data_IF_914414369149
#
_entry.id   IF_914414369149
#
_cell.length_a   1.000
_cell.length_b   1.000
_cell.length_c   1.000
_cell.angle_alpha   90.00
_cell.angle_beta   90.00
_cell.angle_gamma   90.00
#
_symmetry.space_group_name_H-M   'P 1'
#
loop_
_entity.id
_entity.type
_entity.pdbx_description
1 polymer ?
#
# COMPACT_ATOMS: atom_id res chain seq x y z
N UNK A 1 7.71 -43.37 12.47
CA UNK A 1 6.19 -43.19 12.89
C UNK A 1 5.63 -42.30 12.22
N UNK A 2 4.44 -43.25 11.38
CA UNK A 2 3.60 -42.48 10.04
C UNK A 2 2.68 -41.84 10.79
N UNK A 3 2.37 -40.49 10.68
CA UNK A 3 1.47 -40.04 11.21
C UNK A 3 0.38 -40.05 10.15
N UNK A 4 -0.71 -40.43 10.14
CA UNK A 4 -1.88 -41.02 9.41
C UNK A 4 -2.54 -39.39 9.49
N UNK A 5 -2.71 -39.02 8.54
CA UNK A 5 -3.43 -37.76 7.75
C UNK A 5 -5.22 -38.45 8.12
N UNK A 6 -5.98 -37.68 8.88
CA UNK A 6 -7.28 -37.60 9.14
C UNK A 6 -8.04 -37.68 8.15
N UNK A 7 -8.69 -38.84 7.79
CA UNK A 7 -9.62 -39.24 6.56
C UNK A 7 -10.55 -37.76 5.90
N UNK A 8 -11.01 -37.41 6.91
CA UNK A 8 -12.27 -36.34 7.06
C UNK A 8 -11.81 -35.22 6.59
N UNK A 9 -10.93 -34.45 6.21
CA UNK A 9 -10.27 -33.43 6.43
C UNK A 9 -10.03 -33.36 3.95
N UNK A 10 -9.48 -34.30 3.97
CA UNK A 10 -9.32 -34.01 2.22
C UNK A 10 -10.35 -34.27 1.66
N UNK A 11 -11.52 -35.00 2.00
CA UNK A 11 -12.83 -34.99 1.15
C UNK A 11 -13.74 -33.99 0.94
N UNK A 12 -13.50 -32.89 2.39
CA UNK A 12 -14.32 -31.35 2.55
C UNK A 12 -13.33 -30.52 1.23
N UNK A 13 -12.03 -30.67 1.48
CA UNK A 13 -11.35 -29.66 0.60
C UNK A 13 -11.10 -30.29 -0.57
N UNK A 14 -11.91 -31.42 -1.47
CA UNK A 14 -11.90 -31.79 -2.71
C UNK A 14 -13.27 -31.19 -2.64
N UNK A 15 -14.58 -31.44 -2.15
CA UNK A 15 -15.81 -30.69 -2.10
C UNK A 15 -16.02 -29.44 -2.54
N UNK A 16 -15.17 -28.63 -1.43
CA UNK A 16 -15.15 -27.09 -1.79
C UNK A 16 -14.04 -27.04 -2.92
N UNK A 17 -13.09 -27.23 -3.29
CA UNK A 17 -12.30 -27.38 -4.63
C UNK A 17 -12.77 -27.97 -6.10
N UNK A 18 -13.90 -28.80 -5.75
CA UNK A 18 -14.71 -29.17 -6.91
C UNK A 18 -15.71 -28.17 -7.25
N UNK A 19 -16.48 -28.09 -5.96
CA UNK A 19 -17.37 -26.79 -5.84
C UNK A 19 -17.32 -25.64 -6.53
N UNK A 20 -16.02 -24.59 -6.10
CA UNK A 20 -15.13 -23.78 -6.62
C UNK A 20 -14.92 -24.03 -8.59
N UNK A 21 -14.82 -25.50 -8.38
CA UNK A 21 -14.05 -25.49 -9.66
C UNK A 21 -15.79 -25.95 -10.99
N UNK A 22 -16.78 -26.07 -10.49
CA UNK A 22 -17.89 -26.07 -11.25
C UNK A 22 -18.60 -24.72 -11.83
N UNK A 23 -17.90 -23.71 -11.81
CA UNK A 23 -17.95 -22.26 -11.87
C UNK A 23 -16.80 -21.68 -12.83
N UNK A 24 -16.92 -22.39 -14.09
CA UNK A 24 -15.74 -22.07 -14.74
C UNK A 24 -16.08 -20.35 -15.30
N UNK A 25 -17.19 -20.24 -15.18
CA UNK A 25 -17.66 -19.04 -15.33
C UNK A 25 -16.64 -17.53 -14.27
N UNK A 26 -16.05 -18.20 -13.45
CA UNK A 26 -15.07 -17.04 -12.82
C UNK A 26 -13.78 -16.72 -13.39
N UNK A 27 -13.25 -17.77 -14.17
CA UNK A 27 -11.77 -17.91 -15.09
C UNK A 27 -12.52 -17.57 -16.69
N UNK A 28 -12.97 -16.16 -16.62
CA UNK A 28 -13.20 -15.66 -17.68
C UNK A 28 -12.43 -15.85 -18.86
N UNK A 29 -11.07 -16.68 -19.13
CA UNK A 29 -10.28 -16.73 -20.03
C UNK A 29 -10.76 -18.30 -20.74
N UNK A 30 -11.57 -18.88 -19.98
CA UNK A 30 -11.68 -20.54 -20.23
C UNK A 30 -13.01 -20.78 -20.86
N UNK A 31 -13.35 -19.84 -21.15
CA UNK A 31 -14.57 -20.27 -21.55
C UNK A 31 -14.35 -19.26 -23.18
N UNK A 32 -13.46 -18.40 -23.96
CA UNK A 32 -13.69 -18.01 -24.73
C UNK A 32 -12.16 -18.79 -25.52
N UNK A 33 -11.38 -19.43 -24.80
CA UNK A 33 -10.42 -20.31 -25.14
C UNK A 33 -10.59 -21.68 -25.50
N UNK A 34 -11.97 -22.26 -25.06
CA UNK A 34 -12.89 -23.42 -25.35
C UNK A 34 -13.45 -23.19 -26.45
N UNK A 35 -13.98 -22.01 -26.88
CA UNK A 35 -15.19 -21.46 -27.89
C UNK A 35 -13.72 -21.85 -29.05
N UNK A 36 -12.77 -21.35 -28.89
CA UNK A 36 -11.69 -21.41 -29.67
C UNK A 36 -10.69 -22.73 -30.60
N UNK A 37 -10.68 -23.36 -29.40
CA UNK A 37 -9.80 -23.99 -29.19
C UNK A 37 -10.15 -25.72 -29.04
N UNK A 38 -11.50 -25.83 -28.65
CA UNK A 38 -12.42 -26.88 -28.53
C UNK A 38 -11.60 -27.46 -26.98
N UNK A 39 -12.70 -28.45 -26.65
CA UNK A 39 -12.90 -29.23 -25.43
C UNK A 39 -11.50 -30.10 -25.12
N UNK A 40 -10.73 -30.35 -26.07
CA UNK A 40 -9.41 -31.57 -25.87
C UNK A 40 -8.30 -31.01 -26.55
N UNK A 41 -8.00 -30.03 -26.64
CA UNK A 41 -6.36 -29.61 -27.09
C UNK A 41 -5.41 -28.91 -26.10
N UNK A 42 -4.97 -29.68 -24.50
CA UNK A 42 -4.16 -28.67 -24.25
C UNK A 42 -2.57 -29.22 -25.16
N UNK A 43 -2.43 -29.52 -26.01
CA UNK A 43 -1.21 -29.73 -26.36
C UNK A 43 -0.89 -28.62 -27.09
N UNK A 44 -2.45 -27.79 -28.15
CA UNK A 44 -2.37 -26.92 -28.95
C UNK A 44 -1.91 -25.52 -28.20
N UNK A 45 -2.74 -25.91 -27.48
CA UNK A 45 -2.40 -24.10 -26.78
C UNK A 45 -1.29 -24.12 -25.89
N UNK A 46 -0.37 -25.04 -25.54
CA UNK A 46 0.70 -24.90 -25.45
C UNK A 46 1.36 -24.69 -26.59
N UNK A 47 1.52 -25.33 -27.29
CA UNK A 47 2.45 -25.02 -28.83
C UNK A 47 2.46 -23.67 -29.24
N UNK A 48 0.89 -23.32 -28.83
CA UNK A 48 0.82 -21.32 -29.15
C UNK A 48 1.29 -20.78 -28.30
N UNK A 49 1.24 -20.82 -27.22
CA UNK A 49 1.72 -19.80 -25.97
C UNK A 49 3.32 -20.18 -26.05
N UNK A 50 3.77 -20.82 -26.63
CA UNK A 50 5.57 -21.60 -27.23
C UNK A 50 5.80 -21.12 -28.43
N UNK A 51 4.96 -20.78 -29.82
CA UNK A 51 5.60 -19.95 -30.37
C UNK A 51 4.98 -18.11 -30.20
N UNK A 52 4.55 -17.54 -29.67
CA UNK A 52 4.04 -16.25 -28.58
C UNK A 52 4.96 -16.00 -28.18
N UNK A 53 6.44 -16.89 -27.62
CA UNK A 53 7.27 -16.17 -26.57
C UNK A 53 8.77 -15.99 -27.77
N UNK A 54 8.25 -16.73 -28.99
CA UNK A 54 9.73 -16.60 -29.90
C UNK A 54 9.19 -15.52 -30.77
N UNK A 55 8.04 -15.40 -31.47
CA UNK A 55 7.94 -13.96 -32.07
C UNK A 55 7.20 -12.60 -31.35
N UNK A 56 8.50 -11.74 -31.03
CA UNK A 56 7.73 -10.39 -30.49
C UNK A 56 9.00 -9.49 -30.99
N UNK A 57 9.71 -9.16 -32.34
CA UNK A 57 10.16 -7.93 -32.70
C UNK A 57 9.52 -6.66 -32.48
N UNK A 58 8.01 -6.53 -32.64
CA UNK A 58 7.34 -5.39 -32.55
C UNK A 58 6.53 -4.61 -31.64
N UNK A 59 7.43 -4.89 -30.36
CA UNK A 59 6.76 -4.46 -29.05
C UNK A 59 6.94 -2.75 -28.79
N UNK A 60 8.17 -2.18 -29.88
CA UNK A 60 7.56 -0.60 -30.07
C UNK A 60 6.58 -0.03 -30.96
N UNK A 61 6.29 -1.05 -31.84
CA UNK A 61 5.25 -0.27 -32.91
C UNK A 61 4.00 -0.31 -32.33
N UNK A 62 3.85 -1.37 -31.19
CA UNK A 62 2.45 -1.27 -30.61
C UNK A 62 2.33 -0.44 -29.41
N UNK A 63 3.78 0.01 -28.53
CA UNK A 63 3.47 0.87 -27.65
C UNK A 63 3.64 2.70 -28.45
N UNK A 64 3.68 2.65 -29.79
CA UNK A 64 3.94 3.87 -30.68
C UNK A 64 2.54 3.79 -31.05
N UNK A 65 1.88 2.78 -31.42
CA UNK A 65 0.19 2.75 -31.62
C UNK A 65 -0.61 3.58 -30.29
N UNK A 66 -0.34 2.66 -29.47
CA UNK A 66 -1.13 3.03 -28.25
C UNK A 66 -1.06 4.91 -27.48
N UNK A 67 0.49 5.33 -27.97
CA UNK A 67 0.46 6.83 -27.88
C UNK A 67 -0.09 7.46 -28.44
N UNK A 68 0.29 7.06 -30.16
CA UNK A 68 -0.56 7.58 -30.68
C UNK A 68 -2.57 7.85 -30.62
N UNK A 69 -3.16 6.57 -29.99
CA UNK A 69 -4.41 6.25 -29.74
C UNK A 69 -4.89 7.87 -28.47
N UNK A 70 -3.67 7.48 -27.82
CA UNK A 70 -4.13 8.62 -26.67
C UNK A 70 -4.05 10.09 -26.89
N UNK A 71 -3.25 10.50 -27.46
CA UNK A 71 -2.75 12.21 -28.24
C UNK A 71 -4.06 12.05 -28.94
N UNK A 72 -4.65 11.14 -29.61
CA UNK A 72 -6.27 11.88 -30.72
C UNK A 72 -7.47 11.65 -29.66
N UNK A 73 -7.25 10.83 -28.59
CA UNK A 73 -8.75 11.13 -27.59
C UNK A 73 -8.45 12.46 -26.73
N UNK A 74 -7.37 12.85 -26.26
CA UNK A 74 -7.15 14.10 -26.27
C UNK A 74 -7.76 15.47 -27.21
N UNK A 75 -7.25 15.28 -28.25
CA UNK A 75 -7.24 16.39 -29.18
C UNK A 75 -8.74 16.52 -29.39
N UNK A 76 -9.75 15.12 -29.20
CA UNK A 76 -11.24 15.30 -29.14
C UNK A 76 -11.82 15.63 -27.96
N UNK A 77 -11.51 15.54 -26.86
CA UNK A 77 -12.13 15.85 -25.52
C UNK A 77 -12.04 17.64 -25.62
N UNK A 78 -10.79 18.06 -26.11
CA UNK A 78 -10.52 19.33 -26.12
C UNK A 78 -11.21 19.91 -27.09
N UNK A 79 -11.99 19.20 -28.56
CA UNK A 79 -12.78 19.85 -29.01
C UNK A 79 -14.16 19.87 -28.92
N UNK A 80 -14.29 19.05 -28.47
CA UNK A 80 -15.94 18.48 -27.75
C UNK A 80 -15.79 19.61 -26.13
N UNK A 81 -14.90 20.31 -25.59
CA UNK A 81 -14.74 21.87 -24.44
C UNK A 81 -14.77 22.95 -25.21
N UNK A 82 -14.50 23.24 -26.19
CA UNK A 82 -14.39 23.89 -27.45
C UNK A 82 -16.33 24.37 -28.05
N UNK A 83 -16.42 23.07 -28.28
CA UNK A 83 -17.78 23.03 -28.99
C UNK A 83 -18.96 23.05 -27.67
N UNK A 84 -19.23 23.18 -26.55
CA UNK A 84 -19.79 22.98 -25.41
C UNK A 84 -19.90 24.90 -24.75
N UNK A 85 -18.74 25.34 -25.19
CA UNK A 85 -18.64 26.97 -24.89
C UNK A 85 -19.38 28.01 -25.55
N UNK A 86 -19.82 27.49 -26.87
CA UNK A 86 -20.37 27.85 -28.10
C UNK A 86 -21.93 27.90 -28.27
N UNK A 87 -22.37 27.14 -28.02
CA UNK A 87 -24.20 26.82 -27.86
C UNK A 87 -24.82 26.88 -26.14
N UNK A 88 -24.91 28.23 -25.55
CA UNK A 88 -25.75 28.18 -25.14
C UNK A 88 -26.25 29.46 -25.46
N UNK A 89 -27.27 29.45 -26.18
CA UNK A 89 -28.55 30.39 -26.23
C UNK A 89 -29.30 29.90 -27.34
N UNK A 90 -30.34 29.52 -26.86
CA UNK A 90 -32.07 29.10 -27.37
C UNK A 90 -32.88 27.75 -27.61
N UNK A 91 -33.68 28.04 -27.30
CA UNK A 91 -34.69 26.69 -28.05
C UNK A 91 -35.21 25.95 -27.42
N UNK A 92 -36.22 25.29 -27.65
CA UNK A 92 -36.82 24.66 -26.30
C UNK A 92 -37.36 23.27 -25.91
N UNK A 93 -37.60 23.03 -24.85
CA UNK A 93 -38.43 21.27 -24.53
C UNK A 93 -38.81 20.69 -25.16
N UNK A 94 -38.37 19.47 -25.69
CA UNK A 94 -39.39 18.44 -26.21
C UNK A 94 -39.81 17.35 -25.46
N UNK A 95 -40.45 17.33 -24.17
CA UNK A 95 -41.14 15.91 -23.19
C UNK A 95 -41.20 14.68 -24.48
N UNK A 96 -39.81 14.00 -24.13
CA UNK A 96 -40.21 12.40 -24.64
C UNK A 96 -40.18 11.76 -22.88
N UNK A 97 -41.37 10.69 -23.23
CA UNK A 97 -41.59 9.90 -21.90
C UNK A 97 -41.03 8.69 -22.19
N UNK A 98 -40.20 8.39 -22.12
CA UNK A 98 -39.78 6.93 -22.18
C UNK A 98 -39.74 6.41 -20.84
N UNK A 99 -40.55 5.38 -20.95
CA UNK A 99 -40.37 4.53 -19.88
C UNK A 99 -39.77 3.47 -19.44
N UNK A 100 -39.24 4.14 -18.12
CA UNK A 100 -37.92 3.28 -17.35
C UNK A 100 -39.00 2.10 -17.14
N UNK A 101 -38.96 0.62 -17.01
CA UNK A 101 -39.25 -0.10 -16.40
C UNK A 101 -39.19 -1.76 -17.22
N UNK A 102 -37.82 -1.33 -17.00
CA UNK A 102 -36.92 -2.64 -17.01
C UNK A 102 -35.12 -3.03 -16.28
N UNK A 103 -35.05 -2.34 -15.75
CA UNK A 103 -33.89 -1.91 -14.71
C UNK A 103 -33.77 -2.67 -13.59
N UNK A 104 -34.73 -2.97 -12.72
CA UNK A 104 -34.86 -3.55 -11.51
C UNK A 104 -34.34 -4.68 -11.01
N UNK A 105 -34.57 -5.62 -11.89
CA UNK A 105 -34.15 -6.81 -12.06
C UNK A 105 -33.04 -7.75 -12.05
N UNK A 106 -32.35 -6.79 -12.57
CA UNK A 106 -31.02 -7.58 -13.11
C UNK A 106 -30.07 -7.04 -12.16
N UNK A 107 -30.38 -5.55 -11.55
CA UNK A 107 -29.27 -5.12 -10.65
C UNK A 107 -29.27 -5.79 -9.17
N UNK A 108 -30.21 -6.53 -8.93
CA UNK A 108 -30.87 -7.47 -7.38
C UNK A 108 -30.61 -9.02 -8.15
N UNK A 109 -30.46 -9.43 -9.03
CA UNK A 109 -29.65 -10.66 -9.22
C UNK A 109 -27.98 -10.51 -9.20
N UNK A 110 -27.70 -9.10 -9.74
CA UNK A 110 -26.16 -9.44 -9.67
C UNK A 110 -25.61 -9.03 -7.93
N UNK A 111 -26.45 -8.42 -7.19
CA UNK A 111 -26.45 -8.07 -6.21
C UNK A 111 -25.77 -9.23 -5.30
N UNK A 112 -27.53 -9.91 -5.78
CA UNK A 112 -27.67 -11.67 -4.48
C UNK A 112 -26.61 -12.67 -5.24
N UNK A 113 -26.04 -12.33 -6.30
CA UNK A 113 -24.71 -13.33 -6.61
C UNK A 113 -23.71 -12.80 -5.79
N UNK A 114 -23.49 -11.28 -5.38
CA UNK A 114 -21.96 -10.98 -4.90
C UNK A 114 -22.22 -11.13 -3.57
N UNK A 115 -23.14 -11.11 -2.95
CA UNK A 115 -23.21 -11.54 -1.34
C UNK A 115 -23.17 -13.22 -1.30
N UNK A 116 -23.64 -13.64 -2.12
CA UNK A 116 -23.27 -15.54 -2.47
C UNK A 116 -21.93 -15.82 -2.28
N UNK A 117 -20.84 -15.17 -3.22
CA UNK A 117 -19.91 -15.41 -3.28
C UNK A 117 -19.08 -14.81 -2.44
N UNK A 118 -19.27 -13.66 -1.52
CA UNK A 118 -19.01 -13.41 -0.51
C UNK A 118 -19.01 -14.18 0.87
N UNK A 119 -20.08 -14.60 1.04
CA UNK A 119 -20.26 -15.47 2.09
C UNK A 119 -19.75 -17.30 1.78
N UNK A 120 -19.51 -17.57 0.91
CA UNK A 120 -18.84 -18.66 0.14
C UNK A 120 -17.14 -18.43 0.72
N UNK A 121 -16.53 -17.26 0.59
CA UNK A 121 -15.53 -16.51 0.66
C UNK A 121 -15.31 -16.55 2.37
N UNK A 122 -16.37 -15.98 3.15
CA UNK A 122 -16.22 -16.06 4.64
C UNK A 122 -15.96 -17.46 5.03
N UNK A 123 -16.69 -18.44 4.47
CA UNK A 123 -16.93 -19.50 4.93
C UNK A 123 -15.38 -20.59 4.75
N UNK A 124 -14.90 -20.21 3.62
CA UNK A 124 -13.63 -20.75 3.76
C UNK A 124 -12.39 -19.92 4.32
N UNK A 125 -12.26 -18.51 4.43
CA UNK A 125 -11.66 -18.28 5.71
C UNK A 125 -11.62 -18.74 7.31
N UNK A 126 -12.79 -18.75 7.17
CA UNK A 126 -13.04 -19.26 8.93
C UNK A 126 -12.40 -20.99 8.57
N UNK A 127 -13.00 -21.55 7.73
CA UNK A 127 -12.33 -22.85 7.37
C UNK A 127 -10.41 -23.11 7.29
N UNK A 128 -9.70 -21.83 7.10
CA UNK A 128 -8.30 -21.82 6.84
C UNK A 128 -7.88 -21.20 8.16
N UNK A 129 -8.48 -20.41 9.16
CA UNK A 129 -8.14 -19.97 10.37
C UNK A 129 -8.31 -21.16 11.42
N UNK A 130 -9.26 -22.16 11.27
CA UNK A 130 -9.42 -23.22 11.43
C UNK A 130 -8.44 -24.60 11.65
N UNK A 131 -7.55 -24.13 10.55
CA UNK A 131 -6.71 -25.56 9.88
C UNK A 131 -5.24 -24.37 10.74
N UNK A 132 -4.93 -23.38 10.28
CA UNK A 132 -4.26 -22.55 11.20
C UNK A 132 -4.25 -22.82 13.04
N UNK A 133 -4.92 -22.95 13.62
CA UNK A 133 -5.16 -23.52 15.15
C UNK A 133 -4.90 -24.90 15.05
N UNK A 134 -5.72 -25.85 14.48
CA UNK A 134 -5.23 -27.38 14.07
C UNK A 134 -3.66 -27.80 14.27
N UNK A 135 -3.04 -26.33 13.80
CA UNK A 135 -1.87 -27.00 12.74
C UNK A 135 -1.81 -28.20 11.85
N UNK A 136 -2.62 -28.21 11.21
CA UNK A 136 -3.29 -29.66 10.42
C UNK A 136 -2.66 -29.08 9.08
N UNK A 137 -1.93 -27.93 8.83
CA UNK A 137 -1.95 -27.55 7.52
C UNK A 137 -0.75 -28.21 6.76
N UNK A 138 -1.13 -28.18 5.30
CA UNK A 138 0.52 -28.36 4.84
C UNK A 138 0.14 -27.00 4.17
N UNK A 139 1.57 -26.53 4.75
CA UNK A 139 2.02 -24.99 4.51
C UNK A 139 2.08 -24.74 3.24
N UNK A 140 2.88 -25.97 2.40
CA UNK A 140 3.13 -25.60 1.12
C UNK A 140 1.56 -25.29 0.34
N UNK A 141 0.63 -26.12 0.56
CA UNK A 141 -1.01 -26.08 0.25
C UNK A 141 -1.54 -24.48 0.63
N UNK A 142 -1.34 -23.87 1.83
CA UNK A 142 -1.76 -22.86 2.14
C UNK A 142 -0.84 -21.98 1.31
N UNK A 143 0.38 -22.00 1.40
CA UNK A 143 1.26 -20.81 0.11
C UNK A 143 0.31 -20.93 -1.10
N UNK A 144 -0.13 -21.40 -1.58
CA UNK A 144 -0.66 -21.86 -2.87
C UNK A 144 -1.90 -21.75 -3.07
N UNK A 145 -3.05 -21.58 -1.98
CA UNK A 145 -3.75 -21.19 -1.53
C UNK A 145 -4.06 -19.70 -1.34
N UNK A 146 -3.17 -18.91 -0.53
CA UNK A 146 -3.71 -17.83 -0.10
C UNK A 146 -2.77 -16.77 -1.47
N UNK A 147 -1.91 -17.67 -2.18
CA UNK A 147 -1.31 -16.61 -3.83
C UNK A 147 -2.41 -16.24 -4.30
N UNK A 148 -3.60 -17.63 -4.68
CA UNK A 148 -4.77 -17.74 -5.55
C UNK A 148 -5.50 -16.52 -5.20
N UNK A 149 -5.66 -16.70 -4.09
CA UNK A 149 -6.69 -15.80 -3.20
C UNK A 149 -6.37 -14.24 -3.36
N UNK A 150 -4.73 -13.49 -2.67
CA UNK A 150 -4.31 -12.25 -3.52
C UNK A 150 -4.38 -11.90 -5.12
N UNK A 151 -4.45 -13.14 -5.98
CA UNK A 151 -4.39 -12.64 -7.20
C UNK A 151 -6.23 -12.02 -7.30
N UNK A 152 -6.89 -12.68 -6.35
CA UNK A 152 -8.59 -11.95 -7.08
C UNK A 152 -8.69 -10.12 -6.84
N UNK A 153 -10.22 -10.15 -7.52
CA UNK A 153 -10.20 -8.18 -6.88
C UNK A 153 -10.07 -7.46 -5.83
N UNK A 154 -9.31 -6.35 -5.85
CA UNK A 154 -9.62 -6.01 -4.36
C UNK A 154 -10.24 -6.01 -3.53
N UNK A 155 -11.91 -5.74 -3.79
CA UNK A 155 -12.70 -6.05 -2.36
C UNK A 155 -13.10 -7.75 -2.35
N UNK A 156 -12.57 -8.66 -2.88
CA UNK A 156 -12.27 -9.66 -2.40
C UNK A 156 -10.83 -9.99 -1.57
N UNK A 157 -9.94 -9.26 -1.96
CA UNK A 157 -8.66 -9.18 -0.91
C UNK A 157 -8.73 -8.89 0.51
N UNK A 158 -9.80 -7.33 0.02
CA UNK A 158 -10.43 -7.16 1.35
C UNK A 158 -10.83 -7.92 2.78
N UNK A 159 -11.83 -8.80 2.12
CA UNK A 159 -12.96 -9.58 3.03
C UNK A 159 -11.63 -11.16 2.94
N UNK A 160 -10.74 -10.97 2.33
CA UNK A 160 -9.96 -12.49 3.04
C UNK A 160 -9.13 -11.57 3.64
N UNK A 161 -8.23 -9.94 3.65
CA UNK A 161 -7.30 -9.98 4.91
C UNK A 161 -8.18 -9.93 6.02
N UNK A 162 -9.46 -9.12 5.99
CA UNK A 162 -9.86 -8.83 7.20
C UNK A 162 -10.60 -10.39 8.34
N UNK A 163 -10.78 -11.20 7.49
CA UNK A 163 -11.33 -12.42 7.99
C UNK A 163 -9.81 -13.30 8.39
N UNK A 164 -8.75 -13.39 7.68
CA UNK A 164 -7.42 -13.94 8.37
C UNK A 164 -7.15 -13.79 9.19
N UNK A 165 -7.15 -14.32 10.73
CA UNK A 165 -6.52 -13.93 11.84
C UNK A 165 -4.94 -14.36 11.89
N UNK A 166 -3.94 -13.52 11.71
CA UNK A 166 -2.48 -14.57 11.42
C UNK A 166 -1.95 -14.45 12.97
N UNK A 167 -2.57 -13.52 13.92
CA UNK A 167 -2.17 -14.08 15.64
C UNK A 167 -2.34 -15.58 15.75
N UNK A 168 -3.52 -16.27 15.41
CA UNK A 168 -2.96 -17.52 15.97
C UNK A 168 -2.38 -18.34 14.88
N UNK A 169 -1.37 -17.93 13.80
CA UNK A 169 -0.43 -18.67 13.49
C UNK A 169 0.76 -18.75 13.70
N UNK A 170 1.31 -20.05 14.25
CA UNK A 170 2.71 -20.27 14.44
C UNK A 170 4.56 -19.55 14.22
N UNK A 171 4.85 -19.25 14.67
CA UNK A 171 5.50 -18.37 14.72
C UNK A 171 6.99 -18.75 13.52
N UNK A 172 7.45 -19.95 13.82
CA UNK A 172 7.88 -20.82 12.45
C UNK A 172 7.21 -20.90 11.12
N UNK A 173 5.99 -21.07 11.11
CA UNK A 173 5.06 -21.12 9.83
C UNK A 173 4.59 -19.70 9.54
N UNK A 174 5.10 -18.85 10.06
CA UNK A 174 4.68 -17.00 9.65
C UNK A 174 5.52 -16.50 9.29
N UNK A 175 7.09 -17.29 9.50
CA UNK A 175 8.34 -16.60 9.27
C UNK A 175 8.09 -17.20 7.65
N UNK A 176 8.11 -18.91 7.50
CA UNK A 176 8.49 -19.15 6.81
C UNK A 176 7.50 -18.95 5.31
N UNK A 177 6.05 -18.44 5.91
CA UNK A 177 5.18 -17.91 5.41
C UNK A 177 5.47 -16.61 4.16
N UNK A 178 5.91 -15.87 5.39
CA UNK A 178 6.55 -14.08 4.45
C UNK A 178 7.93 -14.46 4.00
N UNK A 179 8.66 -15.25 4.08
CA UNK A 179 9.91 -15.45 3.41
C UNK A 179 8.85 -16.13 1.43
N UNK A 180 8.07 -17.56 1.57
CA UNK A 180 7.49 -17.47 0.06
C UNK A 180 6.83 -16.13 -0.65
N UNK A 181 6.00 -15.56 0.28
CA UNK A 181 5.51 -14.63 0.03
C UNK A 181 6.04 -13.32 -0.89
N UNK A 182 7.09 -12.74 0.29
CA UNK A 182 8.12 -12.05 -0.33
C UNK A 182 8.90 -12.56 -1.44
N UNK A 183 9.05 -13.49 -1.93
CA UNK A 183 9.56 -14.01 -3.03
C UNK A 183 8.85 -13.83 -4.33
N UNK A 184 7.50 -13.81 -3.93
CA UNK A 184 6.71 -13.63 -5.06
C UNK A 184 6.08 -12.56 -5.64
N UNK A 185 6.44 -12.45 -7.05
CA UNK A 185 6.07 -11.00 -8.28
C UNK A 185 4.54 -10.86 -8.41
N UNK A 186 4.14 -12.05 -8.92
CA UNK A 186 3.36 -12.49 -9.46
C UNK A 186 1.72 -11.82 -8.39
N UNK A 187 1.87 -11.52 -7.28
CA UNK A 187 0.78 -10.70 -6.32
C UNK A 187 0.96 -9.31 -6.60
N UNK A 188 0.06 -8.72 -6.85
CA UNK A 188 -0.52 -7.73 -7.30
C UNK A 188 0.08 -6.58 -6.08
N UNK A 189 0.46 -5.33 -6.23
CA UNK A 189 0.93 -4.34 -5.04
C UNK A 189 0.04 -4.20 -3.89
N UNK A 190 -0.64 -3.86 -4.05
CA UNK A 190 -2.23 -3.21 -3.03
C UNK A 190 -2.78 -5.07 -2.53
N UNK A 191 -2.51 -5.51 -3.19
CA UNK A 191 -2.34 -7.29 -2.37
C UNK A 191 -1.58 -6.98 -1.21
N UNK A 192 -0.32 -7.30 -1.94
CA UNK A 192 1.07 -6.90 -0.60
C UNK A 192 0.65 -6.18 0.18
N UNK A 193 0.30 -4.80 0.15
CA UNK A 193 0.26 -3.64 1.49
C UNK A 193 -1.29 -4.79 2.35
N UNK A 194 -2.06 -4.97 1.73
CA UNK A 194 -3.28 -5.27 2.55
C UNK A 194 -3.06 -6.67 3.14
N UNK A 195 -2.25 -7.52 2.83
CA UNK A 195 -1.89 -8.93 3.45
C UNK A 195 -0.33 -8.37 4.46
N UNK A 196 0.22 -7.30 4.44
CA UNK A 196 1.30 -6.92 5.14
C UNK A 196 0.40 -6.23 6.55
N UNK A 197 -0.51 -5.48 6.10
CA UNK A 197 -1.44 -4.81 6.93
C UNK A 197 -2.10 -5.87 7.55
N UNK A 198 -2.94 -6.59 7.32
CA UNK A 198 -3.46 -8.14 8.25
C UNK A 198 -2.93 -8.92 8.87
N UNK A 199 -1.58 -9.14 8.45
CA UNK A 199 -0.56 -10.19 9.30
C UNK A 199 0.18 -9.59 10.27
N UNK A 200 0.37 -7.85 9.86
CA UNK A 200 1.91 -7.33 10.98
C UNK A 200 1.28 -6.24 11.53
N UNK A 201 -0.04 -5.68 10.94
CA UNK A 201 0.10 -4.71 12.29
C UNK A 201 -0.86 -4.63 13.50
N UNK A 202 -1.78 -5.42 13.34
CA UNK A 202 -2.28 -5.94 14.29
C UNK A 202 -1.66 -6.48 15.53
N UNK A 203 -0.98 -7.48 14.92
CA UNK A 203 0.02 -8.00 16.12
C UNK A 203 0.83 -7.22 16.25
N UNK A 204 1.67 -5.98 15.55
CA UNK A 204 2.79 -5.52 16.33
C UNK A 204 1.42 -3.96 17.12
N UNK A 205 0.43 -3.70 17.18
CA UNK A 205 -0.66 -2.97 17.63
C UNK A 205 -0.81 -3.50 18.62
N UNK A 206 -0.69 -4.56 18.89
CA UNK A 206 -1.07 -5.61 20.45
C UNK A 206 0.19 -5.78 20.77
N UNK A 207 1.66 -5.55 20.86
CA UNK A 207 2.97 -5.14 21.43
C UNK A 207 2.60 -4.85 23.20
N UNK A 208 2.73 -5.96 23.76
CA UNK A 208 2.96 -5.14 25.63
C UNK A 208 4.49 -5.31 26.09
N UNK A 209 5.12 -5.98 25.47
CA UNK A 209 6.97 -6.60 25.44
C UNK A 209 7.75 -6.56 24.29
N UNK A 210 8.75 -6.45 24.27
CA UNK A 210 9.46 -6.36 23.24
C UNK A 210 9.12 -7.76 22.29
N UNK A 211 9.13 -7.74 20.92
CA UNK A 211 8.45 -8.88 20.17
C UNK A 211 9.90 -9.85 20.00
N UNK A 212 9.29 -11.31 19.96
CA UNK A 212 10.23 -12.27 19.96
C UNK A 212 11.54 -12.14 18.87
N UNK A 213 12.62 -12.87 18.74
CA UNK A 213 13.53 -12.94 17.47
C UNK A 213 12.99 -13.04 16.59
N UNK A 214 12.12 -14.05 16.16
CA UNK A 214 12.17 -15.01 15.04
C UNK A 214 10.79 -13.90 14.27
N UNK A 215 9.95 -13.33 15.04
CA UNK A 215 8.85 -12.33 14.77
C UNK A 215 9.26 -10.69 14.06
N UNK A 216 10.98 -10.25 15.15
CA UNK A 216 11.02 -9.12 13.76
C UNK A 216 12.00 -9.49 13.44
N UNK A 217 13.19 -10.67 13.21
CA UNK A 217 13.50 -11.12 12.20
C UNK A 217 12.61 -11.20 10.69
N UNK A 218 11.50 -12.15 10.44
CA UNK A 218 10.47 -11.90 9.54
C UNK A 218 9.94 -10.53 9.51
N UNK A 219 9.91 -9.59 9.99
CA UNK A 219 9.33 -8.66 9.81
C UNK A 219 10.51 -7.20 8.88
N UNK A 220 11.71 -7.52 10.01
CA UNK A 220 13.07 -7.02 9.16
C UNK A 220 13.57 -7.42 7.62
N UNK A 221 13.31 -8.49 7.67
CA UNK A 221 13.29 -9.62 6.07
C UNK A 221 12.56 -8.89 5.31
N UNK A 222 11.11 -8.49 5.56
CA UNK A 222 9.57 -8.38 4.79
C UNK A 222 10.14 -6.86 4.18
N UNK A 223 10.78 -6.06 4.74
CA UNK A 223 10.79 -4.54 4.72
C UNK A 223 11.71 -4.57 3.93
N UNK A 224 12.79 -5.43 4.16
CA UNK A 224 14.23 -5.42 2.83
C UNK A 224 14.13 -5.63 1.70
N UNK A 225 12.82 -6.69 0.93
CA UNK A 225 12.22 -6.95 0.13
C UNK A 225 11.40 -6.19 -0.64
N UNK A 226 10.20 -5.94 0.26
CA UNK A 226 8.80 -5.30 0.27
C UNK A 226 8.93 -4.12 0.75
N UNK A 227 9.94 -2.99 0.19
CA UNK A 227 9.98 -1.58 1.13
C UNK A 227 8.79 -1.10 0.90
N UNK A 228 8.07 -0.88 -0.25
CA UNK A 228 7.29 0.12 -0.33
C UNK A 228 6.16 -0.61 0.62
N UNK A 229 5.48 -1.86 0.38
CA UNK A 229 4.70 -2.26 0.87
C UNK A 229 4.15 -2.44 2.57
N UNK A 230 5.86 -2.60 2.93
CA UNK A 230 5.97 -2.54 4.32
C UNK A 230 5.77 -0.55 4.64
N UNK A 231 6.26 0.35 4.30
CA UNK A 231 5.41 1.77 4.20
C UNK A 231 3.98 1.59 4.36
N UNK A 232 3.39 1.32 2.96
CA UNK A 232 1.90 1.65 3.41
C UNK A 232 1.08 0.65 4.19
N UNK A 233 1.66 -0.52 4.32
CA UNK A 233 0.84 -1.85 5.27
C UNK A 233 1.27 -1.91 6.32
N UNK A 234 2.25 -0.86 6.93
CA UNK A 234 2.87 -0.98 8.38
C UNK A 234 3.29 0.28 9.01
N UNK A 235 4.08 0.74 8.50
CA UNK A 235 4.27 2.26 8.83
C UNK A 235 3.77 3.03 9.18
N UNK A 236 3.16 3.57 7.86
CA UNK A 236 2.03 4.51 7.57
C UNK A 236 0.98 4.51 8.76
N UNK A 237 0.53 2.71 8.45
CA UNK A 237 -1.00 2.93 9.75
C UNK A 237 -0.63 3.13 11.18
N UNK A 238 1.18 2.44 11.46
CA UNK A 238 0.95 2.57 12.87
C UNK A 238 1.45 4.27 13.25
N UNK A 239 2.11 4.89 12.49
CA UNK A 239 2.48 6.29 12.81
C UNK A 239 0.67 7.32 12.73
N UNK A 240 0.00 6.81 12.24
CA UNK A 240 -1.65 7.43 12.19
C UNK A 240 -2.06 7.03 13.28
N UNK A 241 -2.17 5.60 13.56
CA UNK A 241 -2.79 4.98 14.35
C UNK A 241 -2.76 6.09 16.19
N UNK A 242 -3.91 6.62 16.73
CA UNK A 242 -4.12 7.58 17.72
C UNK A 242 -3.59 7.08 19.02
N UNK A 243 -3.71 5.73 19.02
CA UNK A 243 -3.39 5.30 20.06
C UNK A 243 -1.87 5.84 20.31
N UNK A 244 -1.28 5.71 21.67
CA UNK A 244 0.07 5.89 22.06
C UNK A 244 0.86 4.90 21.32
N UNK A 245 1.44 5.64 20.71
CA UNK A 245 3.04 4.37 19.78
C UNK A 245 3.77 4.21 21.12
N UNK A 246 3.31 2.73 21.91
CA UNK A 246 4.62 1.91 23.17
C UNK A 246 5.85 2.04 22.17
N UNK A 247 6.69 2.06 23.45
CA UNK A 247 8.27 1.53 23.36
C UNK A 247 8.13 0.15 22.12
N UNK A 248 7.41 -1.07 22.43
CA UNK A 248 7.86 -1.86 21.58
C UNK A 248 7.36 -2.05 19.78
N UNK A 249 6.80 -1.10 20.07
CA UNK A 249 6.42 -0.81 18.61
C UNK A 249 7.00 0.57 17.78
N UNK A 250 7.17 1.49 18.78
CA UNK A 250 8.18 2.70 18.36
C UNK A 250 9.90 1.63 17.78
N UNK A 251 10.37 0.79 19.11
CA UNK A 251 11.39 0.00 18.65
C UNK A 251 10.97 -1.00 17.45
N UNK A 252 10.12 -1.12 16.81
CA UNK A 252 10.03 -2.05 15.47
C UNK A 252 9.95 -0.76 14.27
N UNK A 253 9.78 0.23 14.74
CA UNK A 253 9.36 1.49 13.66
C UNK A 253 10.52 2.09 13.20
N UNK A 254 11.79 1.77 14.22
CA UNK A 254 12.79 2.56 14.19
C UNK A 254 14.14 1.73 13.89
N UNK A 255 13.70 0.30 14.08
CA UNK A 255 14.65 -0.52 13.54
C UNK A 255 14.29 -0.62 11.89
N UNK A 256 13.48 -0.74 11.43
CA UNK A 256 12.69 -0.94 9.98
C UNK A 256 13.12 -0.06 9.42
N UNK A 257 13.05 1.33 9.56
CA UNK A 257 13.29 2.53 9.01
C UNK A 257 14.89 2.82 8.82
N UNK A 258 15.65 2.59 10.14
CA UNK A 258 16.93 2.60 10.26
C UNK A 258 17.94 1.66 9.35
N UNK A 259 17.40 -0.30 9.50
CA UNK A 259 18.54 -1.00 8.75
C UNK A 259 17.76 -2.22 7.56
N UNK A 260 16.25 -1.40 7.49
CA UNK A 260 15.62 -1.86 6.14
C UNK A 260 15.18 -1.21 5.19
N UNK A 261 14.49 0.19 5.33
CA UNK A 261 14.00 0.95 4.65
C UNK A 261 15.21 1.64 3.63
N UNK A 262 15.47 1.68 2.54
CA UNK A 262 16.76 2.60 1.59
C UNK A 262 16.26 3.95 1.45
N UNK A 263 17.30 4.83 0.58
CA UNK A 263 17.09 6.06 0.86
C UNK A 263 15.56 6.71 -0.30
N UNK A 264 15.17 6.06 -1.17
CA UNK A 264 14.31 6.46 -2.11
C UNK A 264 12.90 5.98 -1.73
N UNK A 265 12.87 4.67 -1.16
CA UNK A 265 11.60 4.74 0.09
C UNK A 265 11.66 5.43 1.09
N UNK A 266 12.72 5.67 1.74
CA UNK A 266 12.87 6.67 2.70
C UNK A 266 11.82 8.18 2.43
N UNK A 267 12.30 8.99 1.16
CA UNK A 267 11.83 10.23 0.27
C UNK A 267 10.00 9.55 0.52
N UNK A 268 9.32 8.63 -0.11
CA UNK A 268 8.15 7.87 -0.16
C UNK A 268 7.97 7.95 1.42
N UNK A 269 8.14 7.58 2.71
CA UNK A 269 7.60 7.54 3.60
C UNK A 269 7.54 9.35 4.02
N UNK A 270 8.68 9.86 3.67
CA UNK A 270 8.20 11.74 4.29
C UNK A 270 7.43 12.37 2.61
N UNK A 271 7.14 12.16 1.92
CA UNK A 271 6.07 12.43 1.16
C UNK A 271 4.64 12.34 1.74
N UNK A 272 4.45 10.97 2.11
CA UNK A 272 2.92 10.46 2.39
C UNK A 272 3.16 11.22 4.22
N UNK A 273 4.15 11.16 4.87
CA UNK A 273 3.80 11.87 5.87
C UNK A 273 3.59 13.68 6.29
N UNK A 274 3.72 14.21 4.90
CA UNK A 274 3.96 15.79 4.68
C UNK A 274 3.31 15.94 3.88
N UNK A 275 2.63 15.18 2.99
CA UNK A 275 1.65 15.59 1.66
C UNK A 275 0.64 16.78 2.32
N UNK A 276 0.35 17.74 1.29
CA UNK A 276 -0.06 18.97 1.35
C UNK A 276 -1.52 18.47 0.98
N UNK A 277 -2.60 18.62 1.74
CA UNK A 277 -3.73 18.05 1.20
C UNK A 277 -4.60 19.34 1.17
N UNK A 278 -4.35 20.42 1.40
CA UNK A 278 -5.39 21.63 0.65
C UNK A 278 -4.82 21.83 -0.69
N UNK A 279 -4.51 21.16 -1.71
CA UNK A 279 -3.76 21.34 -3.07
C UNK A 279 -4.79 20.59 -4.32
N UNK A 280 -5.35 19.29 -3.45
CA UNK A 280 -6.10 18.75 -4.36
C UNK A 280 -7.73 19.06 -4.44
N UNK A 281 -8.61 19.34 -5.23
CA UNK A 281 -9.77 19.08 -5.33
C UNK A 281 -10.21 17.78 -4.96
N UNK A 282 -11.53 17.63 -3.90
CA UNK A 282 -11.81 15.78 -4.05
C UNK A 282 -11.73 15.48 -5.74
N UNK A 283 -11.37 14.00 -5.72
CA UNK A 283 -11.34 13.63 -7.10
C UNK A 283 -12.76 13.08 -7.63
N UNK A 284 -13.18 13.81 -8.47
CA UNK A 284 -14.46 13.77 -9.02
C UNK A 284 -15.61 12.22 -9.09
N UNK A 285 -14.53 11.28 -8.95
CA UNK A 285 -14.77 9.52 -9.08
C UNK A 285 -14.67 9.08 -8.04
N UNK A 286 -15.69 8.15 -7.58
CA UNK A 286 -16.16 7.86 -5.70
C UNK A 286 -14.54 6.45 -5.52
N UNK A 287 -13.47 6.60 -5.68
CA UNK A 287 -12.35 6.12 -5.56
C UNK A 287 -11.31 6.64 -3.97
N UNK A 288 -12.27 6.11 -3.54
CA UNK A 288 -11.57 6.34 -1.70
C UNK A 288 -10.54 5.79 -1.90
N UNK A 289 -8.93 5.74 -2.60
CA UNK A 289 -8.22 4.76 -2.05
C UNK A 289 -8.01 5.47 -0.60
N UNK A 290 -7.61 4.38 0.32
CA UNK A 290 -7.04 4.92 1.46
C UNK A 290 -5.96 5.63 1.71
N UNK A 291 -4.42 5.92 0.20
CA UNK A 291 -3.75 6.55 0.34
C UNK A 291 -3.59 8.03 0.33
N UNK A 292 -4.77 8.52 0.43
CA UNK A 292 -4.68 10.17 0.89
C UNK A 292 -5.04 10.49 2.47
N UNK A 293 -4.52 8.98 3.45
CA UNK A 293 -4.75 9.63 4.70
C UNK A 293 -4.11 9.86 5.44
N UNK A 294 -2.56 9.29 5.16
CA UNK A 294 -0.96 9.37 6.43
C UNK A 294 -0.79 10.24 6.92
N UNK A 295 -1.34 11.76 6.65
CA UNK A 295 -0.55 12.95 7.11
C UNK A 295 -0.72 12.83 8.29
N UNK A 296 1.19 13.31 9.02
CA UNK A 296 0.98 13.75 9.86
C UNK A 296 0.85 15.06 10.70
N UNK A 297 -0.12 15.28 11.42
CA UNK A 297 -1.00 16.19 12.05
C UNK A 297 -0.06 17.49 12.55
N UNK A 298 -0.47 18.11 13.24
CA UNK A 298 0.40 19.76 14.28
C UNK A 298 1.08 19.20 15.01
N UNK A 299 0.38 18.32 16.01
CA UNK A 299 0.75 17.86 17.35
C UNK A 299 1.50 16.54 17.38
N UNK A 300 2.74 16.53 17.38
CA UNK A 300 3.90 15.66 17.10
C UNK A 300 4.38 15.45 18.81
N UNK A 301 3.70 13.95 18.89
CA UNK A 301 3.88 13.70 20.54
C UNK A 301 5.89 12.73 20.74
N UNK A 302 6.27 12.78 21.70
CA UNK A 302 7.77 12.00 22.08
C UNK A 302 8.23 10.98 20.39
N UNK A 303 6.97 10.44 20.67
CA UNK A 303 7.20 9.10 19.74
C UNK A 303 7.23 9.38 18.20
N UNK A 304 6.48 10.50 17.85
CA UNK A 304 6.36 10.89 16.39
C UNK A 304 7.96 11.66 15.49
N UNK A 305 8.56 12.49 17.25
CA UNK A 305 9.52 12.99 16.95
C UNK A 305 11.08 11.99 17.18
N UNK A 306 10.95 11.00 17.78
CA UNK A 306 11.95 9.97 17.70
C UNK A 306 11.85 8.98 16.28
N UNK A 307 10.96 9.23 15.64
CA UNK A 307 10.23 8.43 14.85
C UNK A 307 10.99 9.11 13.42
N UNK A 308 10.68 10.64 13.31
CA UNK A 308 11.48 11.95 12.63
C UNK A 308 12.76 12.12 12.78
N UNK A 309 13.05 11.86 13.81
CA UNK A 309 14.73 11.83 14.05
C UNK A 309 15.79 10.75 13.14
N UNK A 310 15.26 9.86 13.23
CA UNK A 310 15.26 8.11 12.83
C UNK A 310 15.28 8.48 11.35
N UNK A 311 14.37 9.06 10.62
CA UNK A 311 14.15 9.34 9.24
C UNK A 311 15.32 10.04 8.84
N UNK A 312 15.10 11.19 9.08
CA UNK A 312 16.23 12.69 8.72
C UNK A 312 17.74 12.04 9.50
N UNK A 313 18.01 11.04 10.37
CA UNK A 313 19.36 10.21 10.49
C UNK A 313 19.64 9.52 9.48
N UNK A 314 18.57 9.04 8.46
CA UNK A 314 19.31 8.83 6.89
C UNK A 314 19.58 10.13 6.05
N UNK A 315 20.87 9.42 5.22
CA UNK A 315 21.12 10.05 4.36
C UNK A 315 19.85 9.86 2.88
N UNK A 316 19.57 10.92 2.45
CA UNK A 316 18.40 11.10 1.36
C UNK A 316 18.39 12.20 0.89
N UNK A 317 17.90 12.72 -0.05
CA UNK A 317 18.03 13.83 -0.80
C UNK A 317 16.47 14.62 -1.02
N UNK A 318 16.47 15.48 -0.25
CA UNK A 318 15.13 16.75 -0.45
C UNK A 318 14.73 17.52 -1.61
N UNK A 319 14.95 16.87 -2.61
CA UNK A 319 15.00 18.15 -3.95
C UNK A 319 13.54 18.48 -3.85
N UNK A 320 12.31 17.69 -3.50
CA UNK A 320 11.12 18.68 -3.62
C UNK A 320 10.95 19.30 -2.18
N UNK A 321 11.07 21.05 -2.96
CA UNK A 321 10.54 22.24 -2.42
C UNK A 321 9.59 22.64 -1.44
N UNK A 322 8.21 21.62 -2.52
CA UNK A 322 7.04 22.00 -1.52
C UNK A 322 7.06 20.87 -0.41
N UNK A 323 7.37 19.73 -0.63
CA UNK A 323 7.55 18.69 0.68
C UNK A 323 8.17 19.32 1.74
N UNK A 324 9.83 19.80 1.44
CA UNK A 324 10.66 20.27 2.49
C UNK A 324 9.98 21.49 3.05
N UNK A 325 9.33 22.69 2.57
CA UNK A 325 8.64 23.65 3.20
C UNK A 325 6.93 23.22 4.33
N UNK A 326 6.49 22.18 3.55
CA UNK A 326 5.41 21.34 4.25
C UNK A 326 5.88 21.52 5.44
N UNK A 327 6.95 20.42 5.35
CA UNK A 327 7.48 19.48 6.61
C UNK A 327 8.42 21.04 7.26
N UNK A 328 9.04 21.75 7.13
CA UNK A 328 9.42 23.14 8.10
C UNK A 328 8.42 23.61 8.30
N UNK A 329 7.05 23.83 7.95
CA UNK A 329 5.64 24.98 8.47
C UNK A 329 5.45 23.93 9.46
N UNK A 330 5.16 22.54 9.51
CA UNK A 330 4.97 21.76 10.67
C UNK A 330 6.18 21.39 11.50
N UNK A 331 7.24 21.79 11.69
CA UNK A 331 8.41 21.81 12.90
C UNK A 331 8.24 23.30 13.40
N UNK A 332 8.25 24.16 12.58
CA UNK A 332 7.85 25.44 13.19
C UNK A 332 6.57 25.48 13.85
N UNK A 333 5.55 24.73 13.43
CA UNK A 333 4.92 24.81 14.30
C UNK A 333 4.88 24.13 15.70
N UNK A 334 5.76 22.80 15.65
CA UNK A 334 6.10 21.86 17.00
C UNK A 334 7.10 22.44 17.82
N UNK A 335 7.52 23.40 17.43
CA UNK A 335 9.17 23.95 17.99
C UNK A 335 8.43 25.37 18.76
N UNK A 336 7.21 25.92 17.97
CA UNK A 336 6.67 27.07 19.04
C UNK A 336 5.89 26.80 20.17
N UNK A 337 5.22 25.56 19.94
CA UNK A 337 4.43 24.72 21.17
C UNK A 337 5.08 23.78 21.71
N UNK A 338 6.54 23.64 21.82
CA UNK A 338 7.52 23.09 22.58
C UNK A 338 8.71 23.56 22.53
N UNK A 339 9.22 24.37 22.86
CA UNK A 339 10.34 25.35 22.69
C UNK A 339 11.53 24.89 23.26
N UNK A 340 11.00 24.06 24.20
CA UNK A 340 12.53 23.43 24.85
C UNK A 340 12.78 22.06 24.73
N UNK A 341 11.70 21.34 23.35
CA UNK A 341 12.32 20.18 23.22
C UNK A 341 13.27 20.04 22.39
N UNK A 342 14.77 19.28 23.47
CA UNK A 342 15.79 18.56 22.55
C UNK A 342 15.48 17.99 21.86
N UNK A 343 14.90 17.65 21.24
CA UNK A 343 14.88 16.43 20.18
C UNK A 343 14.16 17.44 18.88
N UNK A 344 12.92 18.38 19.31
CA UNK A 344 12.96 19.05 17.91
C UNK A 344 13.78 19.74 17.03
N UNK A 345 15.36 20.17 18.77
CA UNK A 345 16.17 21.10 17.70
C UNK A 345 17.23 19.64 17.68
N UNK A 346 17.40 18.82 17.75
CA UNK A 346 18.19 17.53 16.90
C UNK A 346 17.52 17.07 15.63
N UNK A 347 16.19 17.61 15.21
CA UNK A 347 16.08 17.40 13.88
C UNK A 347 16.38 18.49 12.97
N UNK A 348 16.22 19.60 13.54
CA UNK A 348 17.14 21.21 13.01
C UNK A 348 17.93 20.76 12.73
N UNK A 349 19.03 20.17 13.74
CA UNK A 349 20.06 19.97 13.67
C UNK A 349 20.51 19.38 12.59
N UNK A 350 20.10 17.89 12.59
CA UNK A 350 20.13 16.99 11.40
C UNK A 350 19.96 17.35 10.10
N UNK A 351 19.01 18.34 10.03
CA UNK A 351 18.92 19.03 8.44
C UNK A 351 20.05 20.12 7.75
N UNK A 352 20.27 21.34 9.04
CA UNK A 352 21.91 21.99 8.58
C UNK A 352 23.27 20.67 8.72
N UNK A 353 23.35 20.00 9.33
CA UNK A 353 24.36 19.17 9.04
C UNK A 353 24.67 17.91 7.52
N UNK A 354 23.04 17.50 8.13
CA UNK A 354 23.23 16.53 7.21
C UNK A 354 22.53 16.45 5.93
N UNK A 355 21.53 17.02 5.90
CA UNK A 355 21.07 17.94 4.98
C UNK A 355 20.96 19.11 4.18
N UNK A 356 22.06 19.60 4.45
CA UNK A 356 22.86 21.18 4.31
C UNK A 356 22.64 21.70 3.15
N UNK A 357 22.39 20.82 2.01
CA UNK A 357 23.09 21.26 0.50
C UNK A 357 21.30 21.10 0.04
N UNK A 358 20.23 20.42 0.39
CA UNK A 358 18.82 20.39 0.32
C UNK A 358 18.38 21.64 0.73
N UNK A 359 18.58 22.53 2.18
CA UNK A 359 18.01 23.60 2.48
C UNK A 359 18.93 24.75 2.38
N UNK A 360 19.47 24.77 1.51
CA UNK A 360 20.41 26.18 0.80
C UNK A 360 19.33 27.21 0.51
N UNK A 361 18.66 26.67 -0.22
CA UNK A 361 17.74 27.91 0.06
C UNK A 361 16.39 28.82 0.57
N UNK A 362 16.53 27.49 1.82
CA UNK A 362 15.56 28.10 2.97
C UNK A 362 16.19 27.92 4.27
N UNK A 363 17.43 28.66 4.32
CA UNK A 363 18.88 29.18 5.24
C UNK A 363 17.97 30.38 6.38
N UNK A 364 17.12 31.34 5.56
CA UNK A 364 16.77 32.39 6.40
C UNK A 364 14.80 31.97 7.17
N UNK A 365 14.75 30.88 6.61
CA UNK A 365 13.35 30.77 7.06
C UNK A 365 14.08 29.62 8.45
N UNK A 366 14.91 28.81 8.31
CA UNK A 366 15.43 27.88 8.91
C UNK A 366 15.88 28.64 10.39
N UNK A 367 16.81 29.75 9.85
CA UNK A 367 17.48 30.84 11.20
C UNK A 367 16.16 31.46 12.25
N UNK A 368 14.78 31.57 11.58
CA UNK A 368 13.67 32.31 12.05
C UNK A 368 12.88 31.19 12.91
N UNK A 369 13.14 29.83 12.64
CA UNK A 369 13.01 28.69 13.39
C UNK A 369 13.61 28.57 14.48
N UNK A 370 15.06 28.24 14.16
CA UNK A 370 16.14 28.48 15.17
C UNK A 370 15.82 29.09 16.30
N UNK A 371 15.63 30.63 15.96
CA UNK A 371 15.26 31.90 17.26
C UNK A 371 14.15 31.58 18.01
N UNK A 372 13.45 30.25 17.76
CA UNK A 372 12.42 30.51 18.52
C UNK A 372 12.61 29.05 19.67
N UNK A 373 13.71 28.15 19.03
CA UNK A 373 13.98 27.19 20.40
C UNK A 373 14.96 27.62 21.24
N UNK A 374 14.18 26.86 22.73
CA UNK A 374 14.80 27.73 23.68
C UNK A 374 15.83 26.68 24.51
N UNK A 375 16.40 25.94 23.49
CA UNK A 375 17.63 24.72 24.41
C UNK A 375 18.67 25.32 24.15
N UNK A 376 19.82 24.39 24.64
CA UNK A 376 21.41 24.77 24.79
C UNK A 376 21.78 24.68 23.04
N UNK A 377 20.94 23.58 22.59
CA UNK A 377 21.49 23.65 21.19
C UNK A 377 21.25 24.91 20.41
N UNK A 378 20.42 25.48 20.38
CA UNK A 378 20.53 26.85 20.21
C UNK A 378 21.48 27.64 19.32
N UNK A 379 22.55 27.40 19.90
CA UNK A 379 23.93 28.33 19.46
C UNK A 379 24.23 27.71 18.87
N UNK A 380 24.41 26.27 18.13
CA UNK A 380 25.42 25.27 17.50
C UNK A 380 24.64 25.25 16.23
N UNK A 381 23.09 25.52 16.12
CA UNK A 381 22.21 25.57 15.28
C UNK A 381 22.44 26.86 14.31
N UNK A 382 22.53 27.74 15.20
CA UNK A 382 22.90 29.45 14.57
C UNK A 382 24.11 29.24 13.86
N UNK A 383 25.07 28.59 14.71
CA UNK A 383 26.68 28.70 13.82
C UNK A 383 26.59 27.75 12.64
N UNK A 384 25.59 26.70 12.29
CA UNK A 384 25.72 25.56 11.36
C UNK A 384 25.17 26.51 10.33
N UNK A 385 24.05 27.16 10.62
CA UNK A 385 23.16 27.80 9.69
C UNK A 385 24.16 28.99 8.71
N UNK A 386 24.99 29.58 9.77
CA UNK A 386 25.71 30.58 9.38
C UNK A 386 26.87 29.93 8.21
N UNK A 387 27.32 29.26 9.01
CA UNK A 387 28.70 28.38 8.06
C UNK A 387 28.25 27.62 6.91
N UNK A 388 26.61 27.65 6.85
CA UNK A 388 25.93 27.29 5.12
C UNK A 388 25.80 27.88 4.22
N UNK A 389 25.13 29.50 4.99
CA UNK A 389 25.18 30.55 4.57
C UNK A 389 26.48 31.53 3.43
N UNK A 390 27.34 30.45 4.29
CA UNK A 390 28.96 31.29 3.57
C UNK A 390 29.46 30.58 2.42
N UNK A 391 29.43 28.95 2.15
CA UNK A 391 28.76 28.48 1.28
C UNK A 391 28.05 28.53 -0.03
N UNK A 392 27.15 29.45 0.22
CA UNK A 392 25.79 29.78 -1.09
C UNK A 392 27.16 31.03 -1.48
#
# INVERSE_FOLDING_TARGET
MSNLMHPINVQHLQSCKTELGKHAEFFQYGQAVNEVFGADNHSTIRDWLMNLQEENPHREEIALKRKRRRHMMYSLQNKQKKSINSELESKPVIEITTTFASRSDDETLLQNQKEENNQQLEQYIDCINSMIVKKAMDYMEFCKDIRSLMSMPFAQVQIICDGLDFTLMPEDTFDTFFQEFAKNEDIPYQSHIMLIKAAFFKKVCNLTANPSRNFLATIMKTASVKNKSIIYGLLLPLMKNTQAIGRPQLDIITRIIKESINDVNILILIQELFRDTTSSSPPADNEITEQSQYFLGDNWKDSTIEILIVIFNKKFQLRDRNLLMSFLSHLNHNIEQQPENKKLAQIMLLLVTKHGDDILNELDYMKSIADKINTFMKKSLLSNIESLKRKK
#
